data_IF_746162638680
#
_entry.id   IF_746162638680
#
_cell.length_a   1.000
_cell.length_b   1.000
_cell.length_c   1.000
_cell.angle_alpha   90.00
_cell.angle_beta   90.00
_cell.angle_gamma   90.00
#
_symmetry.space_group_name_H-M   'P 1'
#
loop_
_entity.id
_entity.type
_entity.pdbx_description
1 polymer ?
#
# COMPACT_ATOMS: atom_id res chain seq x y z
N UNK A 1 -0.36 -53.93 -41.83
CA UNK A 1 -1.97 -54.45 -41.14
C UNK A 1 -1.79 -54.17 -39.63
N UNK A 2 -3.33 -53.25 -39.45
CA UNK A 2 -3.92 -53.00 -38.18
C UNK A 2 -3.54 -54.34 -37.11
N UNK A 3 -3.30 -54.02 -35.58
CA UNK A 3 -4.27 -54.16 -34.66
C UNK A 3 -3.11 -54.06 -33.52
N UNK A 4 -3.84 -53.16 -32.44
CA UNK A 4 -4.26 -53.11 -31.69
C UNK A 4 -4.39 -54.16 -30.04
N UNK A 5 -4.66 -53.59 -29.18
CA UNK A 5 -4.47 -53.94 -27.59
C UNK A 5 -4.00 -54.59 -26.74
N UNK A 6 -3.77 -54.48 -25.26
CA UNK A 6 -4.21 -52.90 -24.67
C UNK A 6 -3.77 -53.46 -23.13
N UNK A 7 -3.29 -52.81 -22.42
CA UNK A 7 -3.08 -52.48 -21.28
C UNK A 7 -2.55 -53.86 -19.87
N UNK A 8 -1.48 -54.16 -19.06
CA UNK A 8 -2.49 -54.03 -17.42
C UNK A 8 -0.77 -53.45 -17.20
N UNK A 9 -1.26 -52.63 -16.02
CA UNK A 9 -0.51 -51.84 -15.04
C UNK A 9 0.43 -52.96 -13.96
N UNK A 10 1.91 -52.24 -13.53
CA UNK A 10 2.38 -52.52 -12.40
C UNK A 10 2.97 -51.37 -11.88
N UNK A 11 2.51 -50.88 -10.59
CA UNK A 11 3.72 -49.48 -10.39
C UNK A 11 4.64 -49.76 -9.64
N UNK A 12 5.32 -48.33 -10.33
CA UNK A 12 6.67 -48.30 -9.47
C UNK A 12 6.78 -46.72 -9.19
N UNK A 13 6.67 -46.40 -7.89
CA UNK A 13 7.57 -45.38 -7.39
C UNK A 13 7.32 -44.52 -8.20
N UNK A 14 7.06 -42.63 -8.07
CA UNK A 14 7.52 -41.57 -8.48
C UNK A 14 7.48 -40.98 -7.25
N UNK A 15 9.08 -40.31 -6.67
CA UNK A 15 9.14 -39.54 -5.79
C UNK A 15 8.94 -38.27 -5.24
N UNK A 16 7.89 -38.20 -4.31
CA UNK A 16 7.40 -37.08 -4.00
C UNK A 16 8.69 -35.77 -3.64
N UNK A 17 8.07 -34.72 -5.23
CA UNK A 17 8.80 -33.85 -5.35
C UNK A 17 8.23 -32.93 -3.94
N UNK A 18 9.09 -32.51 -2.47
CA UNK A 18 9.04 -31.91 -1.68
C UNK A 18 9.28 -30.47 -2.54
N UNK A 19 8.10 -29.79 -3.23
CA UNK A 19 8.47 -28.38 -3.83
C UNK A 19 8.47 -27.47 -2.46
N UNK A 20 10.49 -27.29 -2.37
CA UNK A 20 9.87 -25.64 -1.30
C UNK A 20 9.30 -25.00 -1.28
N UNK A 21 8.20 -24.94 -0.84
CA UNK A 21 7.22 -23.26 -0.42
C UNK A 21 8.21 -22.48 -0.35
N UNK A 22 9.27 -22.18 -1.01
CA UNK A 22 10.53 -20.77 -1.27
C UNK A 22 9.01 -19.94 -1.44
N UNK A 23 9.02 -18.85 -0.58
CA UNK A 23 8.18 -17.68 -0.13
C UNK A 23 8.26 -16.72 -1.16
N UNK A 24 6.84 -16.57 -2.11
CA UNK A 24 6.63 -15.99 -2.79
C UNK A 24 6.67 -14.20 -2.78
N UNK A 25 6.24 -14.35 -1.31
CA UNK A 25 6.48 -12.57 -0.40
C UNK A 25 7.42 -12.77 -0.09
N UNK A 26 9.01 -13.44 -0.09
CA UNK A 26 10.29 -13.10 0.50
C UNK A 26 10.68 -12.40 -0.81
N UNK A 27 10.85 -13.12 -1.69
CA UNK A 27 11.05 -13.17 -2.88
C UNK A 27 10.34 -11.92 -3.69
N UNK A 28 9.24 -11.38 -3.47
CA UNK A 28 9.35 -9.75 -4.12
C UNK A 28 9.34 -8.78 -2.67
N UNK A 29 9.92 -9.38 -1.55
CA UNK A 29 10.23 -8.39 -0.75
C UNK A 29 11.96 -7.88 -0.97
N UNK A 30 12.57 -9.22 -1.40
CA UNK A 30 13.93 -9.09 -1.94
C UNK A 30 13.63 -8.15 -3.37
N UNK A 31 12.91 -8.53 -4.38
CA UNK A 31 13.08 -8.12 -5.64
C UNK A 31 12.58 -6.34 -5.15
N UNK A 32 11.75 -5.82 -4.29
CA UNK A 32 11.58 -3.99 -3.84
C UNK A 32 12.89 -3.34 -3.42
N UNK A 33 13.29 -4.48 -2.07
CA UNK A 33 14.55 -3.79 -1.78
C UNK A 33 15.84 -3.78 -2.25
N UNK A 34 16.08 -4.57 -3.42
CA UNK A 34 17.12 -4.23 -4.34
C UNK A 34 16.98 -3.31 -5.52
N UNK A 35 15.56 -3.68 -5.77
CA UNK A 35 15.04 -2.03 -7.15
C UNK A 35 15.75 -0.84 -6.22
N UNK A 36 15.30 -0.49 -4.98
CA UNK A 36 15.15 0.50 -3.84
C UNK A 36 16.89 1.35 -3.80
N UNK A 37 18.09 0.00 -3.70
CA UNK A 37 18.72 -0.23 -3.63
C UNK A 37 19.74 0.16 -4.49
N UNK A 38 19.58 -0.19 -5.72
CA UNK A 38 19.73 0.13 -7.20
C UNK A 38 19.72 1.80 -7.50
N UNK A 39 18.23 2.30 -7.61
CA UNK A 39 18.05 3.50 -7.51
C UNK A 39 18.77 4.43 -6.66
N UNK A 40 19.09 4.12 -5.17
CA UNK A 40 20.04 5.33 -4.60
C UNK A 40 21.42 4.76 -5.21
N UNK A 41 21.49 4.00 -5.11
CA UNK A 41 23.26 3.58 -6.34
C UNK A 41 23.13 4.24 -7.46
N UNK A 42 22.54 4.77 -7.89
CA UNK A 42 22.91 5.65 -9.40
C UNK A 42 22.70 7.28 -8.81
N UNK A 43 21.98 7.63 -7.95
CA UNK A 43 22.09 8.81 -7.37
C UNK A 43 23.43 8.90 -7.22
N UNK A 44 23.70 7.99 -5.87
CA UNK A 44 25.13 8.49 -5.73
C UNK A 44 26.01 8.44 -6.57
N UNK A 45 25.83 7.30 -7.78
CA UNK A 45 27.27 7.38 -8.80
C UNK A 45 27.11 8.78 -9.51
N UNK A 46 25.44 9.36 -9.37
CA UNK A 46 25.84 10.79 -10.32
C UNK A 46 26.37 12.03 -9.22
N UNK A 47 25.96 11.82 -8.17
CA UNK A 47 26.45 12.87 -6.63
C UNK A 47 27.96 12.68 -7.14
N UNK A 48 28.75 11.51 -7.23
CA UNK A 48 30.26 11.53 -7.30
C UNK A 48 30.68 11.68 -8.21
N UNK A 49 29.63 11.88 -9.51
CA UNK A 49 30.50 12.45 -11.04
C UNK A 49 30.10 14.23 -10.49
N UNK A 50 29.25 14.33 -9.95
CA UNK A 50 28.86 15.69 -9.73
C UNK A 50 30.82 16.44 -8.78
N UNK A 51 30.62 15.60 -7.62
CA UNK A 51 31.73 15.82 -6.76
C UNK A 51 33.33 15.86 -7.59
N UNK A 52 33.45 15.25 -8.53
CA UNK A 52 34.47 15.03 -9.27
C UNK A 52 34.80 15.80 -10.42
N UNK A 53 33.56 17.15 -10.90
CA UNK A 53 34.11 18.05 -11.37
C UNK A 53 34.10 19.28 -10.36
N UNK A 54 34.36 19.26 -9.33
CA UNK A 54 34.12 19.83 -8.51
C UNK A 54 35.91 20.75 -8.06
N UNK A 55 35.90 21.99 -7.70
CA UNK A 55 37.26 22.25 -7.43
C UNK A 55 37.24 21.57 -6.02
N UNK A 56 38.90 21.23 -5.39
CA UNK A 56 38.82 20.39 -4.48
C UNK A 56 38.24 21.00 -3.01
N UNK A 57 38.93 22.09 -3.15
CA UNK A 57 38.40 23.06 -1.87
C UNK A 57 37.03 23.11 -1.02
N UNK A 58 36.09 22.73 -3.12
CA UNK A 58 34.54 22.44 -2.18
C UNK A 58 34.46 21.06 -2.03
N UNK A 59 35.05 20.60 -2.36
CA UNK A 59 34.87 18.76 -1.96
C UNK A 59 34.83 18.39 -0.71
N UNK A 60 35.49 19.24 0.13
CA UNK A 60 35.64 19.20 1.30
C UNK A 60 34.18 19.41 2.26
N UNK A 61 33.24 20.55 1.75
CA UNK A 61 32.02 20.84 2.01
C UNK A 61 31.15 19.64 1.73
N UNK A 62 31.12 18.88 1.19
CA UNK A 62 30.26 17.66 0.94
C UNK A 62 30.89 16.02 1.17
N UNK A 63 32.04 16.34 2.13
CA UNK A 63 32.94 15.25 3.02
C UNK A 63 31.27 14.48 3.85
N UNK A 64 31.20 15.00 4.66
CA UNK A 64 29.90 14.87 5.60
C UNK A 64 28.53 14.04 4.71
N UNK A 65 28.11 14.47 4.27
CA UNK A 65 26.90 14.19 2.79
C UNK A 65 27.33 12.77 2.28
N UNK A 66 28.87 12.44 1.29
CA UNK A 66 29.12 11.59 0.91
C UNK A 66 29.31 10.15 1.97
N UNK A 67 29.75 10.54 3.00
CA UNK A 67 29.75 9.24 4.10
C UNK A 67 28.57 8.89 4.60
N UNK A 68 27.67 9.82 4.54
CA UNK A 68 26.48 9.72 4.94
C UNK A 68 25.52 9.13 3.97
N UNK A 69 25.85 9.28 2.47
CA UNK A 69 25.06 8.37 1.15
C UNK A 69 25.63 7.27 1.33
N UNK A 70 26.80 6.75 1.86
CA UNK A 70 27.22 5.62 1.56
C UNK A 70 26.87 4.75 2.52
N UNK A 71 27.26 4.96 4.29
CA UNK A 71 26.05 4.31 5.30
C UNK A 71 24.73 4.05 4.94
N UNK A 72 24.00 4.97 4.31
CA UNK A 72 22.30 4.72 3.95
C UNK A 72 22.50 3.48 3.35
N UNK A 73 23.07 3.72 2.31
CA UNK A 73 23.03 2.63 0.89
C UNK A 73 23.83 1.58 1.72
N UNK A 74 24.68 1.40 2.65
CA UNK A 74 24.83 -0.30 3.20
C UNK A 74 23.73 -0.41 4.13
N UNK A 75 23.21 0.53 4.64
CA UNK A 75 21.76 0.26 5.19
C UNK A 75 20.81 -0.12 4.42
N UNK A 76 20.40 0.32 3.65
CA UNK A 76 19.48 -0.29 2.55
C UNK A 76 19.32 -1.63 1.80
N UNK A 77 20.82 -1.90 1.24
CA UNK A 77 21.72 -2.64 1.13
C UNK A 77 21.12 -4.22 1.70
N UNK A 78 21.04 -4.24 3.39
CA UNK A 78 21.27 -5.31 3.95
C UNK A 78 19.28 -5.33 3.81
N UNK A 79 18.55 -4.95 3.27
CA UNK A 79 17.49 -5.74 3.40
C UNK A 79 16.65 -5.08 4.59
N UNK A 80 16.91 -3.82 4.79
CA UNK A 80 16.58 -3.34 6.19
C UNK A 80 14.87 -2.71 6.26
N UNK A 81 14.41 -2.50 5.37
CA UNK A 81 13.15 -1.97 4.92
C UNK A 81 12.16 -2.94 4.82
N UNK A 82 10.87 -2.98 5.66
CA UNK A 82 9.17 -3.82 4.88
C UNK A 82 9.15 -2.97 3.58
N UNK A 83 8.39 -3.86 3.05
CA UNK A 83 7.71 -3.72 1.34
C UNK A 83 7.41 -2.66 1.49
N UNK A 84 6.13 -2.25 2.11
CA UNK A 84 5.58 -0.71 1.99
C UNK A 84 6.34 -0.28 2.25
N UNK A 85 7.28 -0.02 2.94
CA UNK A 85 8.48 1.29 2.69
C UNK A 85 9.19 1.35 1.88
N UNK A 86 9.98 0.24 1.30
CA UNK A 86 10.55 0.20 0.27
C UNK A 86 9.88 0.73 -0.99
N UNK A 87 8.59 0.22 -1.49
CA UNK A 87 7.32 0.68 -1.94
C UNK A 87 7.36 2.20 -2.31
N UNK A 88 7.29 2.62 -0.66
CA UNK A 88 7.09 4.55 -1.02
C UNK A 88 8.63 4.86 -1.22
N UNK A 89 9.62 4.66 -0.66
CA UNK A 89 10.19 5.53 -0.92
C UNK A 89 10.97 5.03 -2.67
N UNK A 90 10.36 3.92 -3.55
CA UNK A 90 10.33 3.90 -4.35
C UNK A 90 9.97 5.21 -5.37
N UNK A 91 8.77 5.56 -5.04
CA UNK A 91 7.99 6.54 -5.32
C UNK A 91 8.58 7.92 -5.17
N UNK A 92 9.64 8.37 -4.64
CA UNK A 92 10.55 9.80 -4.82
C UNK A 92 11.48 9.21 -5.78
N UNK A 93 11.59 10.64 -6.19
CA UNK A 93 12.49 10.66 -7.71
C UNK A 93 13.91 10.52 -7.35
N UNK A 94 14.12 11.29 -5.98
CA UNK A 94 15.59 11.13 -5.16
C UNK A 94 15.79 10.68 -3.66
N UNK A 95 15.36 9.08 -3.75
CA UNK A 95 15.26 8.58 -2.60
C UNK A 95 16.66 8.84 -1.28
N UNK A 96 17.45 8.62 -1.77
CA UNK A 96 18.77 9.08 -1.37
C UNK A 96 18.74 9.90 -0.60
N UNK A 97 18.94 11.14 -1.06
CA UNK A 97 18.79 12.23 -0.25
C UNK A 97 17.91 12.77 0.01
N UNK A 98 16.29 12.50 -0.08
CA UNK A 98 15.37 12.36 1.08
C UNK A 98 15.83 12.00 2.39
N UNK A 99 16.32 10.93 2.16
CA UNK A 99 16.97 10.06 3.43
C UNK A 99 17.89 10.56 3.98
N UNK A 100 18.84 11.24 3.20
CA UNK A 100 20.09 12.04 3.76
C UNK A 100 19.83 13.48 4.65
N UNK A 101 18.26 14.35 3.96
CA UNK A 101 17.71 15.40 4.99
C UNK A 101 16.89 15.08 5.83
N UNK A 102 16.51 13.70 6.40
CA UNK A 102 16.05 13.11 7.45
C UNK A 102 16.98 12.85 8.60
N UNK A 103 18.27 12.44 8.11
CA UNK A 103 19.45 11.90 8.51
C UNK A 103 20.19 12.99 9.35
N UNK A 104 20.07 14.44 8.53
CA UNK A 104 20.80 15.57 8.96
C UNK A 104 20.52 15.79 10.28
N UNK A 105 21.48 16.44 10.82
CA UNK A 105 21.28 16.75 12.41
C UNK A 105 20.83 15.53 13.59
N UNK A 106 20.99 14.33 12.88
CA UNK A 106 21.05 13.34 14.11
C UNK A 106 22.39 12.96 14.70
N UNK A 107 23.14 12.81 15.75
CA UNK A 107 23.99 13.50 16.37
C UNK A 107 24.28 11.57 16.74
N UNK A 108 24.90 11.41 16.21
CA UNK A 108 26.38 10.38 16.86
C UNK A 108 26.20 8.55 16.98
N UNK A 109 25.27 8.13 16.08
CA UNK A 109 24.73 6.37 15.68
C UNK A 109 24.27 6.10 14.74
N UNK A 110 24.66 5.32 13.81
CA UNK A 110 24.38 4.37 12.96
C UNK A 110 23.05 3.44 13.03
N UNK A 111 22.43 3.53 14.61
CA UNK A 111 20.99 3.55 14.44
C UNK A 111 20.01 4.39 13.92
N UNK A 112 20.33 5.32 13.99
CA UNK A 112 19.47 6.65 13.45
C UNK A 112 19.13 6.41 11.49
N UNK A 113 20.30 5.69 11.28
CA UNK A 113 19.82 5.61 9.72
C UNK A 113 18.66 5.00 9.49
N UNK A 114 18.25 3.65 10.21
CA UNK A 114 17.27 2.96 9.85
C UNK A 114 15.73 3.81 10.16
N UNK A 115 15.63 4.45 11.31
CA UNK A 115 14.90 5.80 11.79
C UNK A 115 14.47 7.33 10.27
N UNK A 116 16.17 7.57 9.83
CA UNK A 116 15.89 8.12 9.07
C UNK A 116 15.08 7.31 7.81
N UNK A 117 15.57 6.19 7.28
CA UNK A 117 14.59 5.65 6.17
C UNK A 117 13.58 5.60 6.54
N UNK A 118 12.83 4.95 7.79
CA UNK A 118 10.96 4.94 8.06
C UNK A 118 10.91 6.61 7.73
N UNK A 119 11.37 7.35 8.48
CA UNK A 119 10.78 8.62 8.19
C UNK A 119 10.62 9.23 7.14
N UNK A 120 12.26 8.99 6.18
CA UNK A 120 11.82 9.39 4.53
C UNK A 120 10.95 8.88 4.19
N UNK A 121 10.27 7.42 4.15
CA UNK A 121 9.13 6.50 3.90
C UNK A 121 7.80 6.88 4.35
N UNK A 122 8.30 7.32 5.57
CA UNK A 122 6.85 8.05 5.60
C UNK A 122 5.97 9.05 5.12
N UNK A 123 6.95 10.15 4.31
CA UNK A 123 6.82 10.93 3.15
C UNK A 123 6.16 10.87 2.24
N UNK A 124 6.54 9.44 1.64
CA UNK A 124 5.41 8.34 0.43
C UNK A 124 4.69 7.64 1.07
N UNK A 125 4.51 7.48 2.38
CA UNK A 125 3.56 6.11 2.57
C UNK A 125 2.08 7.24 2.83
N UNK A 126 0.99 6.71 2.31
CA UNK A 126 0.02 6.92 2.82
C UNK A 126 -0.59 7.37 4.41
N UNK A 127 -0.89 8.00 4.55
CA UNK A 127 -1.25 8.58 6.32
C UNK A 127 -2.11 7.21 6.77
N UNK A 128 -2.02 7.02 7.79
CA UNK A 128 -2.81 5.76 8.61
C UNK A 128 -4.36 6.28 8.82
N UNK A 129 -5.47 5.64 8.76
CA UNK A 129 -6.79 6.07 9.02
C UNK A 129 -6.79 6.25 10.51
N UNK A 130 -7.62 7.81 10.95
CA UNK A 130 -7.04 7.85 12.51
C UNK A 130 -8.94 7.63 12.59
N UNK A 131 -9.05 6.99 13.33
CA UNK A 131 -10.40 6.65 14.01
C UNK A 131 -11.02 7.55 14.93
N UNK A 132 -10.35 8.15 15.69
CA UNK A 132 -10.75 8.62 16.86
C UNK A 132 -11.37 9.85 16.67
N UNK A 133 -12.05 10.43 17.35
CA UNK A 133 -12.43 12.28 17.58
C UNK A 133 -11.31 13.05 17.78
N UNK A 134 -12.20 14.56 17.07
CA UNK A 134 -10.92 15.52 17.22
C UNK A 134 -10.43 15.74 18.50
N UNK A 135 -11.48 15.73 19.38
CA UNK A 135 -11.24 15.72 20.59
C UNK A 135 -9.93 15.05 21.45
N UNK A 136 -10.32 13.75 20.96
CA UNK A 136 -9.21 12.83 21.38
C UNK A 136 -7.56 13.23 21.02
N UNK A 137 -7.82 13.38 19.52
CA UNK A 137 -6.43 13.30 19.15
C UNK A 137 -5.99 14.92 20.19
N UNK A 138 -6.28 16.06 20.48
CA UNK A 138 -6.45 17.10 20.62
C UNK A 138 -5.81 16.65 22.40
N UNK A 139 -6.24 16.20 23.07
CA UNK A 139 -6.30 15.50 24.40
C UNK A 139 -4.90 14.74 24.40
N UNK A 140 -4.83 13.89 23.47
CA UNK A 140 -3.42 13.21 23.67
C UNK A 140 -2.23 13.87 22.60
N UNK A 141 -2.30 14.75 22.24
CA UNK A 141 -1.30 15.34 21.25
C UNK A 141 -0.97 14.50 19.96
N UNK A 142 -1.73 13.94 19.70
CA UNK A 142 -2.02 13.39 18.18
C UNK A 142 -2.57 14.34 17.01
N UNK A 143 -2.61 15.50 17.26
CA UNK A 143 -3.37 16.38 16.91
C UNK A 143 -3.20 15.75 15.10
N UNK A 144 -1.86 16.22 14.80
CA UNK A 144 -1.02 15.70 13.61
C UNK A 144 -1.33 14.46 12.35
N UNK A 145 -1.57 13.72 13.12
CA UNK A 145 -2.27 12.37 12.80
C UNK A 145 -3.41 12.79 12.35
N UNK A 146 -4.34 13.15 13.31
CA UNK A 146 -5.93 13.37 13.19
C UNK A 146 -5.94 14.01 11.32
N UNK A 147 -4.92 15.76 11.51
CA UNK A 147 -5.30 16.58 10.31
C UNK A 147 -4.65 15.48 9.29
N UNK A 148 -3.08 14.95 8.76
CA UNK A 148 -2.45 14.14 8.40
C UNK A 148 -3.74 13.18 7.32
N UNK A 149 -4.54 12.35 8.30
CA UNK A 149 -5.32 11.39 7.91
C UNK A 149 -6.88 12.23 7.45
N UNK A 150 -7.21 13.17 7.70
CA UNK A 150 -8.09 13.98 6.96
C UNK A 150 -8.05 14.68 5.69
N UNK A 151 -6.17 15.35 5.87
CA UNK A 151 -6.20 15.54 4.53
C UNK A 151 -6.34 14.49 3.41
N UNK A 152 -5.79 12.91 3.72
CA UNK A 152 -5.92 12.36 2.81
C UNK A 152 -7.23 11.90 2.80
N UNK A 153 -7.98 12.14 3.19
CA UNK A 153 -9.45 11.71 2.70
C UNK A 153 -10.04 13.10 1.93
N UNK A 154 -9.67 13.91 2.25
CA UNK A 154 -10.00 14.89 0.93
C UNK A 154 -9.45 15.19 -0.30
N UNK A 155 -8.10 14.29 -0.58
CA UNK A 155 -7.37 14.37 -1.37
C UNK A 155 -7.81 12.82 -2.14
N UNK A 156 -8.24 11.90 -1.42
CA UNK A 156 -8.58 10.55 -2.24
C UNK A 156 -10.22 11.13 -2.96
N UNK A 157 -11.00 11.84 -1.68
CA UNK A 157 -12.36 12.60 -2.94
C UNK A 157 -11.68 13.02 -3.82
N UNK A 158 -10.92 14.40 -3.90
CA UNK A 158 -10.24 14.73 -5.28
C UNK A 158 -9.86 13.62 -6.04
N UNK A 159 -8.76 13.17 -5.88
CA UNK A 159 -8.91 11.78 -6.96
C UNK A 159 -9.39 10.90 -7.22
N UNK A 160 -10.73 11.43 -7.02
CA UNK A 160 -11.79 9.80 -7.39
C UNK A 160 -12.74 10.96 -8.05
N UNK A 161 -12.64 12.15 -7.91
CA UNK A 161 -13.38 12.97 -8.95
C UNK A 161 -12.45 12.91 -10.19
N UNK A 162 -10.96 13.51 -10.13
CA UNK A 162 -10.25 14.01 -10.51
C UNK A 162 -10.22 12.24 -12.02
N UNK A 163 -10.08 11.54 -11.58
CA UNK A 163 -9.83 10.18 -12.17
C UNK A 163 -11.10 9.88 -12.82
N UNK A 164 -11.95 9.86 -12.70
CA UNK A 164 -13.86 9.89 -12.95
C UNK A 164 -13.67 11.37 -14.39
N UNK A 165 -13.40 12.05 -14.00
CA UNK A 165 -13.61 13.12 -14.84
C UNK A 165 -12.35 13.20 -16.22
N UNK A 166 -11.31 12.41 -15.66
CA UNK A 166 -10.24 11.74 -17.02
C UNK A 166 -10.81 10.75 -17.71
N UNK A 167 -11.39 10.07 -17.23
CA UNK A 167 -11.97 8.30 -17.83
C UNK A 167 -13.04 8.15 -18.48
N UNK A 168 -13.73 9.20 -18.50
CA UNK A 168 -15.08 9.17 -18.86
C UNK A 168 -15.51 9.42 -20.39
N UNK A 169 -15.74 8.88 -21.26
CA UNK A 169 -15.90 9.14 -22.32
C UNK A 169 -16.88 9.50 -22.79
N UNK A 170 -18.18 10.26 -21.87
CA UNK A 170 -19.55 10.18 -21.89
C UNK A 170 -20.19 9.28 -21.83
N UNK A 171 -20.44 7.85 -22.17
CA UNK A 171 -20.79 7.10 -22.27
C UNK A 171 -20.44 5.97 -21.09
N UNK A 172 -19.28 5.36 -21.13
CA UNK A 172 -18.37 4.60 -20.26
C UNK A 172 -17.38 5.07 -19.22
N UNK A 173 -17.21 4.29 -18.25
CA UNK A 173 -16.21 4.50 -17.81
C UNK A 173 -15.01 3.38 -17.71
N UNK A 174 -13.73 3.82 -17.74
CA UNK A 174 -12.90 2.83 -17.68
C UNK A 174 -12.56 2.27 -16.27
N UNK A 175 -11.65 0.68 -16.52
CA UNK A 175 -11.39 0.54 -15.32
C UNK A 175 -10.20 0.72 -14.72
N UNK A 176 -9.62 1.12 -15.66
CA UNK A 176 -8.05 2.32 -15.07
C UNK A 176 -8.65 2.67 -13.91
N UNK A 177 -9.55 3.57 -14.25
CA UNK A 177 -9.99 4.55 -13.35
C UNK A 177 -10.26 4.30 -11.49
N UNK A 178 -10.07 3.13 -11.80
CA UNK A 178 -10.71 2.64 -10.09
C UNK A 178 -9.04 1.92 -9.78
N UNK A 179 -8.19 1.75 -10.45
CA UNK A 179 -6.82 1.09 -10.09
C UNK A 179 -6.09 1.76 -9.77
N UNK A 180 -5.99 3.66 -10.32
CA UNK A 180 -4.67 4.29 -9.94
C UNK A 180 -4.94 5.13 -8.42
N UNK A 181 -6.53 4.98 -8.38
CA UNK A 181 -6.86 5.32 -7.18
C UNK A 181 -7.16 4.66 -6.04
N UNK A 182 -6.89 3.17 -5.95
CA UNK A 182 -6.80 2.17 -4.91
C UNK A 182 -5.43 2.23 -5.06
N UNK A 183 -4.42 1.97 -5.74
CA UNK A 183 -2.77 1.89 -5.75
C UNK A 183 -2.69 3.34 -4.76
N UNK A 184 -3.41 4.04 -4.86
CA UNK A 184 -2.47 5.28 -4.09
C UNK A 184 -3.20 5.42 -2.83
N UNK A 185 -4.38 5.33 -2.21
CA UNK A 185 -5.36 5.67 -1.21
C UNK A 185 -6.12 4.30 -0.60
N UNK A 186 -5.22 2.68 -1.28
CA UNK A 186 -5.82 1.83 -0.82
C UNK A 186 -7.38 1.99 -0.86
N UNK A 187 -7.79 0.17 -0.51
CA UNK A 187 -9.58 0.21 -0.38
C UNK A 187 -10.35 0.74 0.62
N UNK A 188 -9.59 0.74 1.71
CA UNK A 188 -10.58 1.38 2.79
C UNK A 188 -10.37 2.56 3.23
N UNK A 189 -9.93 3.67 2.61
CA UNK A 189 -9.78 4.88 2.47
C UNK A 189 -11.08 5.29 1.41
N UNK A 190 -10.94 4.80 -0.05
CA UNK A 190 -11.89 4.83 -0.58
C UNK A 190 -13.33 4.37 -0.67
N UNK A 191 -13.48 2.97 0.08
CA UNK A 191 -14.65 2.73 0.91
C UNK A 191 -14.94 3.40 1.53
N UNK A 192 -14.52 4.05 2.59
CA UNK A 192 -15.07 5.41 3.38
C UNK A 192 -15.50 6.13 2.73
N UNK A 193 -14.55 7.19 1.47
CA UNK A 193 -15.12 8.18 0.82
C UNK A 193 -16.50 7.62 0.29
N UNK A 194 -16.63 6.78 -0.60
CA UNK A 194 -17.51 6.59 -1.19
C UNK A 194 -18.67 6.32 -0.51
N UNK A 195 -18.73 5.05 0.65
CA UNK A 195 -19.68 5.45 1.47
C UNK A 195 -20.07 6.06 2.37
N UNK A 196 -19.52 7.07 2.45
CA UNK A 196 -19.94 8.85 3.28
C UNK A 196 -20.85 9.69 2.65
N UNK A 197 -19.99 9.30 1.12
CA UNK A 197 -20.90 10.02 0.16
C UNK A 197 -22.24 9.97 -0.01
N UNK A 198 -22.56 8.34 -0.52
CA UNK A 198 -24.15 7.47 -0.67
C UNK A 198 -25.01 8.12 0.38
N UNK A 199 -24.30 7.86 2.18
CA UNK A 199 -24.85 8.22 3.19
C UNK A 199 -25.43 9.57 3.30
N UNK A 200 -24.74 10.49 2.66
CA UNK A 200 -25.16 11.87 3.00
C UNK A 200 -25.94 12.29 1.57
N UNK A 201 -26.23 11.40 0.69
CA UNK A 201 -26.29 11.52 -1.01
C UNK A 201 -27.47 10.68 -1.00
N UNK A 202 -28.39 9.64 -0.02
CA UNK A 202 -28.92 8.56 0.06
C UNK A 202 -30.12 8.66 -0.20
N UNK A 203 -31.00 10.14 -0.15
CA UNK A 203 -32.43 10.93 -0.55
C UNK A 203 -31.95 10.79 -2.35
N UNK A 204 -31.01 10.48 -3.26
CA UNK A 204 -30.76 10.13 -4.33
C UNK A 204 -30.96 8.72 -5.01
N UNK A 205 -32.39 8.93 -5.73
CA UNK A 205 -32.62 7.60 -6.16
C UNK A 205 -31.87 6.75 -7.47
N UNK A 206 -30.76 7.94 -8.16
CA UNK A 206 -30.01 7.31 -9.27
C UNK A 206 -28.88 6.08 -8.52
N UNK A 207 -28.89 6.47 -7.24
CA UNK A 207 -27.92 5.38 -6.21
C UNK A 207 -28.61 3.78 -6.36
N UNK A 208 -27.77 3.17 -6.77
CA UNK A 208 -28.49 1.02 -6.85
C UNK A 208 -29.08 1.00 -5.51
N UNK A 209 -29.99 0.23 -5.40
CA UNK A 209 -30.92 -0.37 -3.95
C UNK A 209 -29.24 -1.24 -3.07
N UNK A 210 -28.71 -1.52 -4.16
CA UNK A 210 -27.43 -2.52 -3.57
C UNK A 210 -26.33 -1.55 -3.14
N UNK A 211 -25.65 -0.95 -3.61
CA UNK A 211 -25.15 0.32 -3.35
C UNK A 211 -25.58 1.15 -1.81
N UNK A 212 -26.70 1.60 -2.03
CA UNK A 212 -27.04 2.36 -1.10
C UNK A 212 -27.13 1.02 0.30
N UNK A 213 -27.50 0.02 0.20
CA UNK A 213 -27.36 -1.37 1.52
C UNK A 213 -26.09 -1.48 1.95
N UNK A 214 -25.20 -1.19 1.25
CA UNK A 214 -23.93 -1.02 1.19
C UNK A 214 -22.92 -0.10 2.09
N UNK A 215 -23.07 0.69 1.46
CA UNK A 215 -23.10 2.40 2.22
C UNK A 215 -23.09 2.32 3.95
N UNK A 216 -24.75 2.20 3.59
CA UNK A 216 -25.69 2.45 5.21
C UNK A 216 -24.75 1.84 6.22
N UNK A 217 -24.17 0.31 5.81
CA UNK A 217 -23.43 -0.87 6.43
C UNK A 217 -22.01 -0.43 7.15
N UNK A 218 -21.72 0.65 6.27
CA UNK A 218 -20.06 1.11 6.55
C UNK A 218 -19.70 2.11 7.82
N UNK A 219 -19.13 2.07 8.40
CA UNK A 219 -18.66 2.67 9.47
C UNK A 219 -17.74 3.95 9.13
N UNK A 220 -18.63 5.06 8.88
CA UNK A 220 -17.83 6.11 8.42
C UNK A 220 -17.68 7.25 9.81
N UNK A 221 -17.52 7.28 11.00
CA UNK A 221 -18.15 7.78 12.38
C UNK A 221 -17.01 8.78 12.47
N UNK A 222 -15.64 8.05 12.22
CA UNK A 222 -14.81 9.01 12.19
C UNK A 222 -14.05 10.39 11.25
N UNK A 223 -14.93 10.36 9.95
CA UNK A 223 -15.11 11.56 9.54
C UNK A 223 -15.78 12.72 10.09
N UNK A 224 -16.34 12.10 11.06
CA UNK A 224 -17.17 13.41 12.15
C UNK A 224 -18.67 13.93 11.25
N UNK A 225 -19.20 14.56 11.79
CA UNK A 225 -20.69 14.99 11.61
C UNK A 225 -21.23 15.93 10.37
N UNK A 226 -19.93 16.36 10.24
CA UNK A 226 -20.06 17.59 8.70
C UNK A 226 -19.01 17.01 7.70
N UNK A 227 -19.18 15.74 6.71
CA UNK A 227 -17.67 15.18 6.14
C UNK A 227 -17.89 16.19 5.32
N UNK A 228 -18.67 17.39 4.60
CA UNK A 228 -18.79 18.20 3.02
C UNK A 228 -17.56 18.14 2.84
N UNK A 229 -16.51 18.38 3.18
CA UNK A 229 -14.67 18.39 2.75
C UNK A 229 -14.43 16.64 1.85
N UNK A 230 -15.58 15.32 2.08
CA UNK A 230 -14.78 14.10 1.71
C UNK A 230 -16.04 13.73 1.05
N UNK A 231 -16.80 14.44 0.33
CA UNK A 231 -17.96 13.97 -0.29
C UNK A 231 -17.37 14.37 -1.83
N UNK A 232 -18.04 12.98 -2.86
CA UNK A 232 -17.81 13.46 -4.15
C UNK A 232 -19.27 14.51 -4.64
N UNK A 233 -18.76 15.08 -5.60
CA UNK A 233 -19.67 16.27 -6.34
C UNK A 233 -20.09 15.38 -7.66
N UNK A 234 -19.26 14.58 -8.21
CA UNK A 234 -19.81 13.95 -9.23
C UNK A 234 -20.99 13.41 -9.93
N UNK A 235 -21.58 13.25 -11.16
CA UNK A 235 -23.28 13.00 -10.85
C UNK A 235 -23.09 11.56 -10.13
N UNK A 236 -24.55 11.44 -9.78
CA UNK A 236 -24.53 10.17 -9.13
C UNK A 236 -24.99 8.65 -9.52
N UNK A 237 -25.36 8.73 -10.91
CA UNK A 237 -25.37 7.73 -11.67
C UNK A 237 -24.04 6.98 -11.98
N UNK A 238 -23.14 8.47 -12.28
CA UNK A 238 -21.48 7.67 -12.65
C UNK A 238 -20.81 7.05 -11.53
N UNK A 239 -21.13 8.17 -10.43
CA UNK A 239 -20.78 7.75 -9.17
C UNK A 239 -21.23 6.00 -8.53
N UNK A 240 -22.53 5.81 -9.02
CA UNK A 240 -23.17 4.56 -8.68
C UNK A 240 -22.57 3.32 -9.46
N UNK A 241 -22.03 3.91 -10.54
CA UNK A 241 -21.20 2.72 -11.42
C UNK A 241 -19.66 2.82 -10.81
N UNK A 242 -19.01 3.83 -10.95
CA UNK A 242 -17.58 3.57 -9.92
C UNK A 242 -17.66 2.74 -8.88
N UNK A 243 -18.59 2.91 -7.94
CA UNK A 243 -18.58 2.18 -6.94
C UNK A 243 -19.50 0.39 -7.31
N UNK A 244 -20.46 0.57 -7.93
CA UNK A 244 -20.51 -1.25 -8.90
C UNK A 244 -19.16 -1.90 -8.81
N UNK A 245 -18.09 -0.84 -9.62
CA UNK A 245 -16.71 -1.32 -9.97
C UNK A 245 -16.13 -1.39 -8.92
N UNK A 246 -15.97 -0.69 -7.77
CA UNK A 246 -15.30 -0.76 -7.00
C UNK A 246 -15.41 -1.86 -5.71
N UNK A 247 -16.54 -2.16 -5.64
CA UNK A 247 -17.52 -3.42 -4.80
C UNK A 247 -17.12 -4.72 -5.13
N UNK A 248 -17.34 -5.08 -6.53
CA UNK A 248 -16.49 -5.88 -7.44
C UNK A 248 -15.32 -6.39 -7.26
N UNK A 249 -14.25 -5.31 -7.40
CA UNK A 249 -12.73 -5.80 -7.45
C UNK A 249 -12.43 -6.08 -5.50
N UNK A 250 -13.05 -5.23 -4.66
CA UNK A 250 -12.66 -5.23 -3.70
C UNK A 250 -13.44 -6.88 -3.11
N UNK A 251 -13.97 -6.98 -3.39
CA UNK A 251 -14.77 -8.68 -3.42
C UNK A 251 -13.48 -9.63 -4.27
N UNK A 252 -13.53 -9.56 -5.20
CA UNK A 252 -12.63 -10.24 -5.57
C UNK A 252 -10.98 -10.30 -5.00
N UNK A 253 -10.25 -8.99 -4.45
CA UNK A 253 -9.25 -9.04 -3.81
C UNK A 253 -9.46 -10.03 -2.63
N UNK A 254 -10.53 -10.29 -1.78
CA UNK A 254 -10.71 -11.00 -0.65
C UNK A 254 -11.13 -12.33 -0.76
N UNK A 255 -11.33 -12.82 -2.19
CA UNK A 255 -11.18 -14.29 -2.36
C UNK A 255 -10.24 -14.58 -2.98
N UNK A 256 -9.40 -14.15 -3.55
CA UNK A 256 -8.12 -14.29 -3.69
C UNK A 256 -7.10 -14.49 -2.56
N UNK A 257 -7.05 -13.35 -1.42
CA UNK A 257 -6.80 -13.41 -0.23
C UNK A 257 -7.34 -14.69 0.84
N UNK A 258 -8.26 -15.25 0.72
CA UNK A 258 -9.10 -16.31 1.52
C UNK A 258 -8.84 -17.46 0.76
N UNK A 259 -8.48 -17.51 -0.57
CA UNK A 259 -7.52 -18.60 -1.51
C UNK A 259 -6.56 -18.81 -1.02
N UNK A 260 -5.78 -18.12 -0.57
CA UNK A 260 -4.26 -18.05 -0.37
C UNK A 260 -3.66 -18.26 0.76
N UNK A 261 -4.93 -17.73 2.15
CA UNK A 261 -4.95 -18.10 3.60
C UNK A 261 -4.58 -19.79 4.10
N UNK A 262 -3.97 -19.95 4.38
CA UNK A 262 -3.86 -21.69 4.47
C UNK A 262 -4.97 -21.84 5.96
N UNK A 263 -5.52 -23.41 5.50
CA UNK A 263 -7.10 -23.58 6.03
C UNK A 263 -6.46 -23.96 7.47
N UNK A 264 -7.14 -23.17 8.15
CA UNK A 264 -6.96 -23.34 10.33
C UNK A 264 -7.03 -24.95 10.47
N UNK A 265 -6.45 -26.11 10.71
CA UNK A 265 -6.48 -27.48 11.48
C UNK A 265 -6.98 -26.83 12.53
N UNK A 266 -8.73 -27.50 12.92
CA UNK A 266 -9.07 -27.46 14.20
C UNK A 266 -8.10 -28.27 14.31
N UNK A 267 -7.65 -28.88 16.11
CA UNK A 267 -7.04 -30.04 16.48
C UNK A 267 -8.11 -30.45 17.07
N UNK A 268 -8.40 -31.74 16.53
CA UNK A 268 -9.56 -32.60 17.21
C UNK A 268 -9.23 -32.92 18.30
N UNK A 269 -10.22 -32.78 19.40
CA UNK A 269 -10.16 -32.94 20.74
C UNK A 269 -9.96 -34.36 20.97
N UNK A 270 -9.19 -35.13 21.72
CA UNK A 270 -8.99 -36.40 21.95
C UNK A 270 -9.64 -36.74 23.26
N UNK A 271 -11.03 -36.53 23.00
CA UNK A 271 -11.70 -37.49 24.61
C UNK A 271 -10.79 -38.58 25.26
N UNK A 272 -10.44 -38.24 26.20
CA UNK A 272 -9.89 -39.12 27.80
C UNK A 272 -11.04 -39.70 28.30
N UNK A 273 -11.27 -40.98 27.27
CA UNK A 273 -12.48 -42.21 28.30
C UNK A 273 -11.31 -42.99 29.32
N UNK A 274 -10.85 -43.12 30.25
CA UNK A 274 -10.38 -43.74 31.01
C UNK A 274 -11.24 -44.31 32.74
N UNK A 275 -11.63 -45.94 32.15
CA UNK A 275 -12.52 -45.92 33.44
C UNK A 275 -12.13 -47.27 33.97
N UNK A 276 -11.87 -46.74 35.13
CA UNK A 276 -11.46 -47.64 35.94
C UNK A 276 -11.52 -49.04 36.63
#
# INVERSE_FOLDING_TARGET
>A
MYCKRVWRAGLKTVPFFHAHFFDWSDAMEEQLNNRLYAKMKAEQDEYQAQLLAMPPEEILEHSWEYTAREDILEAAGSGALPEEQAGALLKSPCPLADVVKEYRGQDVDNGHIYGALEDAAKLHMEPPIYRQTAQYAMEHGERDAYFASRKAYADCRRAIEDSISSHFDGMHLDKECLTEVMEKYGSERVSGVLACTIQHKEWDARFSRSNREWAMKADTSHMGKEPYQFLCESHPAILDGFVSMFRREVLEQKRDEKATAPAQHKPQERSDDFEL
#
